data_IF_782083723879
#
_entry.id   IF_782083723879
#
_cell.length_a   1.000
_cell.length_b   1.000
_cell.length_c   1.000
_cell.angle_alpha   90.00
_cell.angle_beta   90.00
_cell.angle_gamma   90.00
#
_symmetry.space_group_name_H-M   'P 1'
#
loop_
_entity.id
_entity.type
_entity.pdbx_description
1 polymer ?
#
# COMPACT_ATOMS: atom_id res chain seq x y z
N UNK A 1 0.41 28.06 -0.72
CA UNK A 1 0.53 26.70 -1.50
C UNK A 1 0.78 25.44 -0.81
N UNK A 2 0.28 24.21 -0.77
CA UNK A 2 0.77 22.98 -0.66
C UNK A 2 1.25 22.30 -1.62
N UNK A 3 2.33 21.95 -1.63
CA UNK A 3 2.45 20.30 -2.57
C UNK A 3 1.91 18.87 -2.29
N UNK A 4 1.02 18.51 -2.95
CA UNK A 4 0.42 17.36 -2.75
C UNK A 4 1.24 16.58 -3.40
N UNK A 5 1.99 15.59 -2.67
CA UNK A 5 2.78 14.17 -3.17
C UNK A 5 2.37 13.38 -3.56
N UNK A 6 2.63 12.27 -4.49
CA UNK A 6 1.92 10.99 -5.01
C UNK A 6 3.12 10.11 -5.12
N UNK A 7 4.52 10.48 -5.72
CA UNK A 7 5.57 9.62 -5.71
C UNK A 7 7.12 10.29 -6.05
N UNK A 8 8.29 9.61 -5.51
CA UNK A 8 9.01 9.65 -5.51
C UNK A 8 9.99 8.87 -6.45
N UNK A 9 10.29 9.35 -7.63
CA UNK A 9 10.93 8.23 -8.69
C UNK A 9 12.57 8.55 -8.83
N UNK A 10 13.32 7.71 -9.03
CA UNK A 10 14.70 8.09 -9.50
C UNK A 10 14.99 8.48 -11.38
N UNK A 11 14.03 8.38 -11.48
CA UNK A 11 13.69 7.99 -12.89
C UNK A 11 12.31 8.33 -13.45
N UNK A 12 11.64 9.10 -14.65
CA UNK A 12 10.51 9.03 -15.22
C UNK A 12 10.71 8.02 -15.86
N UNK A 13 9.14 7.08 -16.51
CA UNK A 13 9.40 6.32 -17.35
C UNK A 13 9.54 6.45 -18.73
N UNK A 14 10.35 6.13 -20.05
CA UNK A 14 10.27 6.53 -21.11
C UNK A 14 8.81 6.82 -21.81
N UNK A 15 8.56 8.29 -22.56
CA UNK A 15 7.70 8.70 -23.05
C UNK A 15 6.35 8.87 -22.43
N UNK A 16 6.67 8.93 -20.82
CA UNK A 16 5.56 9.32 -19.30
C UNK A 16 5.05 10.65 -19.55
N UNK A 17 3.86 10.70 -19.61
CA UNK A 17 2.86 11.80 -19.69
C UNK A 17 2.58 12.21 -18.60
N UNK A 18 1.92 13.48 -18.68
CA UNK A 18 1.04 13.52 -17.04
C UNK A 18 -0.21 13.29 -17.02
N UNK A 19 -0.73 12.53 -15.97
CA UNK A 19 -2.39 12.57 -16.28
C UNK A 19 -2.96 13.16 -16.60
N UNK A 20 -4.26 14.05 -16.77
CA UNK A 20 -5.27 15.20 -17.37
C UNK A 20 -5.40 16.07 -15.95
N UNK A 21 -5.49 15.12 -15.26
CA UNK A 21 -5.29 15.87 -13.59
C UNK A 21 -4.96 15.12 -12.77
N UNK A 22 -4.56 15.60 -11.10
CA UNK A 22 -4.23 14.96 -9.97
C UNK A 22 -6.09 15.75 -9.38
N UNK A 23 -5.23 15.19 -8.01
CA UNK A 23 -5.98 15.79 -6.62
C UNK A 23 -6.44 17.07 -6.91
N UNK A 24 -7.53 17.33 -6.29
CA UNK A 24 -8.07 18.97 -6.39
C UNK A 24 -8.27 19.22 -7.74
N UNK A 25 -8.82 18.70 -8.69
CA UNK A 25 -8.02 19.06 -10.26
C UNK A 25 -7.01 19.87 -10.70
N UNK A 26 -6.06 19.85 -9.58
CA UNK A 26 -4.72 20.35 -10.16
C UNK A 26 -4.05 19.76 -11.08
N UNK A 27 -3.28 19.94 -11.56
CA UNK A 27 -2.22 19.91 -12.66
C UNK A 27 -0.90 18.70 -12.28
N UNK A 28 -0.81 17.41 -12.63
CA UNK A 28 0.76 16.83 -11.86
C UNK A 28 1.99 17.10 -12.49
N UNK A 29 2.76 17.23 -11.73
CA UNK A 29 3.84 18.30 -12.62
C UNK A 29 5.08 17.33 -11.86
N UNK A 30 5.64 16.79 -12.56
CA UNK A 30 7.24 16.13 -12.14
C UNK A 30 8.15 17.55 -11.62
N UNK A 31 8.75 17.31 -10.35
CA UNK A 31 9.48 18.21 -10.17
C UNK A 31 10.91 17.56 -9.93
N UNK A 32 12.13 17.98 -10.51
CA UNK A 32 13.26 17.29 -10.71
C UNK A 32 14.06 17.91 -9.73
N UNK A 33 14.54 17.53 -8.19
CA UNK A 33 15.31 17.87 -7.32
C UNK A 33 16.82 16.90 -7.07
N UNK A 34 17.81 17.21 -7.29
CA UNK A 34 18.84 16.55 -7.82
C UNK A 34 18.92 15.32 -8.69
N UNK A 35 19.46 14.99 -8.41
CA UNK A 35 18.74 13.39 -9.27
C UNK A 35 17.76 12.14 -8.66
N UNK A 36 16.93 12.61 -7.94
CA UNK A 36 15.37 12.30 -8.16
C UNK A 36 14.14 13.04 -9.05
N UNK A 37 12.93 12.69 -8.92
CA UNK A 37 11.55 13.00 -9.36
C UNK A 37 10.73 13.10 -8.41
N UNK A 38 10.25 14.36 -8.01
CA UNK A 38 8.82 13.96 -7.07
C UNK A 38 7.48 14.41 -8.28
N UNK A 39 6.45 13.51 -7.88
CA UNK A 39 5.26 13.92 -8.31
C UNK A 39 4.68 14.89 -7.74
N UNK A 40 4.13 15.55 -8.00
CA UNK A 40 3.20 16.44 -7.52
C UNK A 40 2.04 17.39 -7.88
N UNK A 41 1.47 17.86 -7.13
CA UNK A 41 0.06 18.83 -7.35
C UNK A 41 0.08 20.20 -6.58
N UNK A 42 -0.07 21.07 -6.80
CA UNK A 42 -0.18 22.43 -6.13
C UNK A 42 -1.57 22.55 -5.77
N UNK A 43 -1.96 22.43 -4.37
CA UNK A 43 -3.02 22.93 -3.96
C UNK A 43 -3.30 23.70 -2.61
N UNK A 44 -4.36 24.08 -2.74
CA UNK A 44 -4.75 25.18 -0.86
C UNK A 44 -4.87 24.40 -0.31
N UNK A 45 -5.52 22.96 -0.20
CA UNK A 45 -5.82 22.25 0.76
C UNK A 45 -6.03 20.87 0.31
N UNK A 46 -5.74 19.73 1.27
CA UNK A 46 -5.75 18.40 0.71
C UNK A 46 -7.77 18.06 0.96
N UNK A 47 -8.26 17.77 -0.13
CA UNK A 47 -9.77 17.26 0.04
C UNK A 47 -9.92 15.90 0.73
N UNK A 48 -11.17 15.48 1.85
CA UNK A 48 -10.93 14.73 2.01
C UNK A 48 -11.46 13.22 1.66
N UNK A 49 -10.56 12.19 2.12
CA UNK A 49 -10.46 10.63 1.49
C UNK A 49 -12.09 10.50 1.19
N UNK A 50 -12.05 10.43 -0.22
CA UNK A 50 -13.25 9.08 -0.79
C UNK A 50 -13.01 8.36 -1.47
N UNK A 51 -13.61 7.31 -2.03
CA UNK A 51 -13.44 5.99 -3.17
C UNK A 51 -12.58 6.90 -4.60
N UNK A 52 -13.66 8.22 -5.00
CA UNK A 52 -12.50 8.92 -6.01
C UNK A 52 -11.55 9.16 -5.82
N UNK A 53 -11.25 10.06 -4.71
CA UNK A 53 -10.01 10.51 -4.57
C UNK A 53 -9.38 9.68 -4.62
N UNK A 54 -9.30 8.54 -3.60
CA UNK A 54 -8.40 7.73 -3.44
C UNK A 54 -7.96 7.24 -5.05
N UNK A 55 -8.79 6.73 -5.89
CA UNK A 55 -8.86 5.97 -7.25
C UNK A 55 -7.66 6.77 -7.54
N UNK A 56 -8.32 8.36 -8.11
CA UNK A 56 -7.16 9.36 -9.03
C UNK A 56 -6.05 10.08 -8.10
N UNK A 57 -5.93 9.29 -6.60
CA UNK A 57 -4.39 9.48 -6.50
C UNK A 57 -3.35 7.89 -6.24
N UNK A 58 -4.19 6.60 -6.78
CA UNK A 58 -3.34 6.02 -7.11
C UNK A 58 -3.60 5.82 -9.29
N UNK A 59 -4.44 6.75 -9.63
CA UNK A 59 -4.13 6.11 -11.23
C UNK A 59 -3.20 7.19 -11.17
N UNK A 60 -2.52 8.14 -11.11
CA UNK A 60 -1.39 9.30 -10.90
C UNK A 60 -0.15 8.37 -10.34
N UNK A 61 -0.01 7.33 -9.43
CA UNK A 61 0.93 7.20 -8.84
C UNK A 61 1.12 5.74 -9.89
N UNK A 62 0.38 5.40 -10.23
CA UNK A 62 0.38 4.03 -11.39
C UNK A 62 1.05 4.38 -12.54
N UNK A 63 0.92 6.20 -13.18
CA UNK A 63 1.88 6.54 -14.04
C UNK A 63 3.37 6.47 -14.10
N UNK A 64 3.31 6.00 -12.77
CA UNK A 64 5.53 5.71 -12.52
C UNK A 64 5.27 4.48 -12.10
N UNK A 65 4.62 3.05 -12.19
CA UNK A 65 4.80 2.23 -11.59
C UNK A 65 6.40 1.66 -13.00
N UNK A 66 6.20 1.89 -13.94
CA UNK A 66 7.45 1.15 -14.91
C UNK A 66 8.31 2.22 -14.38
N UNK A 67 8.55 3.28 -13.56
CA UNK A 67 10.09 3.85 -13.43
C UNK A 67 10.84 2.69 -12.64
N UNK A 68 12.09 2.33 -12.93
CA UNK A 68 13.17 1.51 -12.42
C UNK A 68 13.08 0.99 -10.40
N UNK A 69 12.59 1.96 -10.13
CA UNK A 69 12.09 2.55 -8.83
C UNK A 69 11.15 3.60 -8.18
N UNK A 70 10.32 3.16 -7.49
CA UNK A 70 8.93 3.80 -7.11
C UNK A 70 9.22 4.21 -5.68
N UNK A 71 8.66 4.94 -4.90
CA UNK A 71 8.40 5.24 -3.78
C UNK A 71 7.01 6.24 -3.57
N UNK A 72 6.00 5.27 -3.31
CA UNK A 72 4.62 5.66 -3.37
C UNK A 72 4.41 6.68 -1.91
N UNK A 73 3.78 8.10 -1.79
CA UNK A 73 3.19 8.49 -0.83
C UNK A 73 1.64 8.24 -0.90
N UNK A 74 1.40 7.54 0.78
CA UNK A 74 0.06 8.12 0.92
C UNK A 74 -0.85 9.04 0.52
N UNK A 75 -2.23 8.38 0.56
CA UNK A 75 -3.02 9.53 -0.12
C UNK A 75 -3.21 10.99 1.40
N UNK A 76 -3.00 12.08 1.00
CA UNK A 76 -3.31 13.13 2.14
C UNK A 76 -1.61 13.45 2.29
N UNK A 77 -0.81 12.91 1.75
CA UNK A 77 1.30 13.77 1.83
C UNK A 77 0.44 14.62 1.12
N UNK A 78 0.56 16.08 1.98
CA UNK A 78 1.09 17.39 1.65
C UNK A 78 2.03 17.79 2.38
N UNK A 79 3.23 19.27 1.47
CA UNK A 79 3.16 20.26 2.68
C UNK A 79 3.72 21.38 2.12
N UNK A 80 4.16 22.67 2.24
CA UNK A 80 4.62 23.32 1.58
C UNK A 80 5.35 23.52 0.43
N UNK A 81 5.29 24.00 -0.54
CA UNK A 81 6.22 24.03 -1.42
C UNK A 81 7.80 24.19 -1.27
N UNK A 82 7.48 25.41 -0.81
CA UNK A 82 9.12 25.18 -0.53
C UNK A 82 9.90 24.73 0.27
N UNK A 83 9.20 24.12 1.49
CA UNK A 83 9.84 22.85 2.12
C UNK A 83 10.42 21.84 1.75
N UNK A 84 10.24 21.22 0.20
CA UNK A 84 9.79 20.25 -0.30
C UNK A 84 11.52 19.77 -0.48
N UNK A 85 12.45 20.61 -1.07
CA UNK A 85 13.89 20.87 -1.58
C UNK A 85 14.51 20.30 0.02
N UNK A 86 14.45 20.80 1.41
CA UNK A 86 14.86 20.91 2.44
C UNK A 86 14.25 19.48 3.12
N UNK A 87 13.05 19.23 3.10
CA UNK A 87 12.53 17.79 3.59
C UNK A 87 13.20 16.79 2.97
N UNK A 88 13.09 16.71 1.23
CA UNK A 88 14.08 15.79 0.41
C UNK A 88 15.08 15.33 0.86
N UNK A 89 16.51 16.65 1.31
CA UNK A 89 17.81 16.66 1.43
C UNK A 89 17.77 16.04 2.55
N UNK A 90 17.13 16.44 4.17
CA UNK A 90 17.22 15.77 5.25
C UNK A 90 16.51 14.25 5.42
N UNK A 91 16.43 13.97 4.22
CA UNK A 91 16.11 12.22 4.30
C UNK A 91 17.04 11.55 3.02
N UNK A 92 17.86 12.34 2.69
CA UNK A 92 18.13 11.69 1.09
C UNK A 92 18.99 10.36 1.06
N UNK A 93 19.56 9.76 2.84
CA UNK A 93 19.77 8.59 2.51
C UNK A 93 19.15 7.26 3.01
N UNK A 94 18.07 7.69 3.68
CA UNK A 94 16.62 7.19 3.50
C UNK A 94 15.75 6.72 2.32
N UNK A 95 15.56 7.69 1.66
CA UNK A 95 14.88 7.97 0.35
C UNK A 95 15.90 7.24 -0.81
N UNK A 96 17.45 7.02 -0.85
CA UNK A 96 18.18 6.30 -1.71
C UNK A 96 18.19 4.98 -0.97
N UNK A 97 18.49 4.39 0.02
CA UNK A 97 18.01 3.28 0.68
C UNK A 97 17.00 2.70 0.06
N UNK A 98 15.85 2.85 0.46
CA UNK A 98 14.49 2.84 0.20
C UNK A 98 14.07 2.52 -1.71
N UNK A 99 14.49 3.60 -2.53
CA UNK A 99 14.54 3.26 -3.83
C UNK A 99 15.37 2.34 -4.26
N UNK A 100 16.67 1.95 -3.77
CA UNK A 100 17.40 0.80 -3.73
C UNK A 100 16.84 -0.56 -3.35
N UNK A 101 15.79 -0.95 -2.23
CA UNK A 101 15.07 -1.54 -1.56
C UNK A 101 14.20 -1.97 -3.02
N UNK A 102 13.51 -1.43 -3.99
CA UNK A 102 12.62 -1.31 -4.64
C UNK A 102 12.68 -1.62 -5.79
N UNK A 103 14.03 -1.17 -6.34
CA UNK A 103 15.03 -1.24 -7.42
C UNK A 103 14.26 -2.19 -8.68
N UNK A 104 13.29 -2.34 -9.65
CA UNK A 104 13.03 -3.51 -10.35
C UNK A 104 11.81 -4.07 -9.62
N UNK A 105 11.40 -3.89 -9.00
CA UNK A 105 10.78 -4.76 -8.11
C UNK A 105 9.40 -3.66 -8.61
N UNK A 106 7.84 -4.45 -8.08
CA UNK A 106 6.45 -3.92 -8.06
C UNK A 106 6.05 -4.86 -7.17
N UNK A 107 4.78 -4.51 -6.35
CA UNK A 107 3.91 -4.64 -5.74
C UNK A 107 3.21 -5.99 -5.95
N UNK A 108 2.51 -6.79 -5.96
CA UNK A 108 1.64 -7.76 -5.93
C UNK A 108 0.60 -8.03 -5.05
N UNK A 109 -0.50 -7.70 -4.91
CA UNK A 109 -1.52 -7.90 -3.76
C UNK A 109 -2.55 -9.17 -3.85
N UNK A 110 -2.38 -10.24 -3.10
CA UNK A 110 -3.45 -11.00 -3.27
C UNK A 110 -4.64 -10.96 -2.43
N UNK A 111 -5.66 -10.58 -3.01
CA UNK A 111 -7.02 -10.48 -2.19
C UNK A 111 -7.36 -11.93 -1.74
N UNK A 112 -7.64 -12.47 -0.33
CA UNK A 112 -8.19 -13.29 0.25
C UNK A 112 -10.05 -13.13 0.55
N UNK A 113 -10.71 -13.74 -0.95
CA UNK A 113 -12.06 -12.74 -0.56
C UNK A 113 -12.83 -14.07 -0.30
N UNK A 114 -14.04 -14.35 1.33
CA UNK A 114 -15.07 -15.03 1.64
C UNK A 114 -16.03 -15.05 0.35
N UNK A 115 -16.26 -16.27 -0.10
CA UNK A 115 -17.14 -16.62 -1.34
C UNK A 115 -18.33 -16.45 -0.47
N UNK A 116 -18.70 -17.03 0.20
CA UNK A 116 -20.35 -17.42 1.55
C UNK A 116 -20.98 -15.59 1.32
N UNK A 117 -20.41 -14.51 1.42
CA UNK A 117 -20.91 -13.51 1.58
C UNK A 117 -21.68 -13.20 -0.26
N UNK A 118 -21.05 -13.79 -1.32
CA UNK A 118 -21.37 -13.53 -2.14
C UNK A 118 -23.10 -14.20 -2.74
N UNK A 119 -22.92 -15.11 -2.13
CA UNK A 119 -24.47 -16.01 -2.55
C UNK A 119 -25.71 -16.06 -1.45
N UNK A 120 -25.46 -15.30 -0.21
CA UNK A 120 -26.49 -14.61 0.57
C UNK A 120 -27.43 -14.16 -0.01
N UNK A 121 -26.84 -12.91 -0.96
CA UNK A 121 -27.61 -11.52 -1.86
C UNK A 121 -28.45 -12.46 -2.83
N UNK A 122 -27.75 -13.51 -3.58
CA UNK A 122 -29.17 -14.09 -4.56
C UNK A 122 -30.14 -14.31 -4.25
N UNK A 123 -29.94 -15.68 -2.64
CA UNK A 123 -30.63 -16.29 -2.37
C UNK A 123 -31.73 -15.75 -1.27
N UNK A 124 -31.67 -14.48 -0.83
CA UNK A 124 -33.03 -14.01 0.15
C UNK A 124 -34.28 -13.58 -0.40
N UNK A 125 -34.72 -14.09 -1.84
CA UNK A 125 -35.97 -13.46 -2.08
C UNK A 125 -36.80 -14.67 -1.38
N UNK A 126 -36.60 -15.74 -1.36
CA UNK A 126 -37.54 -17.38 -1.57
C UNK A 126 -36.71 -17.94 0.09
N UNK A 127 -37.80 -17.76 1.16
CA UNK A 127 -37.87 -18.90 2.19
C UNK A 127 -37.48 -18.08 3.42
N UNK A 128 -37.80 -17.76 4.61
CA UNK A 128 -37.26 -17.18 5.68
C UNK A 128 -37.48 -17.88 7.00
N UNK A 129 -38.19 -18.78 6.68
CA UNK A 129 -39.12 -19.88 7.55
C UNK A 129 -38.34 -21.48 7.87
N UNK A 130 -36.72 -21.18 7.80
CA UNK A 130 -36.46 -22.56 7.80
C UNK A 130 -34.87 -22.68 7.84
N UNK A 131 -34.14 -22.30 9.12
CA UNK A 131 -33.04 -22.36 9.34
C UNK A 131 -32.79 -22.07 10.44
N UNK A 132 -32.76 -21.82 11.47
CA UNK A 132 -31.96 -21.93 12.91
C UNK A 132 -31.18 -22.12 12.78
N UNK A 133 -29.75 -22.62 12.72
CA UNK A 133 -28.98 -23.23 13.03
C UNK A 133 -27.79 -23.54 12.06
N UNK A 134 -26.79 -22.75 12.36
CA UNK A 134 -25.48 -23.25 11.76
C UNK A 134 -24.98 -21.72 11.21
N UNK A 135 -24.37 -20.39 11.52
CA UNK A 135 -23.75 -20.03 11.13
C UNK A 135 -22.77 -21.00 10.75
N UNK A 136 -22.59 -21.05 9.21
CA UNK A 136 -20.99 -21.56 8.59
C UNK A 136 -19.87 -20.43 8.57
N UNK A 137 -19.55 -20.41 10.05
CA UNK A 137 -18.03 -19.39 10.38
C UNK A 137 -16.93 -19.44 9.27
N UNK A 138 -17.14 -18.41 8.28
CA UNK A 138 -15.82 -18.73 7.42
C UNK A 138 -14.73 -19.14 8.15
N UNK A 139 -13.94 -18.73 7.05
CA UNK A 139 -12.54 -19.52 7.22
C UNK A 139 -12.09 -18.47 8.63
N UNK A 140 -11.86 -19.28 9.55
CA UNK A 140 -10.40 -18.52 10.60
C UNK A 140 -9.52 -17.71 10.70
N UNK A 141 -9.13 -16.46 11.62
CA UNK A 141 -8.36 -16.26 10.82
C UNK A 141 -6.76 -16.92 10.93
N UNK A 142 -6.34 -18.35 11.91
CA UNK A 142 -5.50 -19.27 11.81
C UNK A 142 -5.71 -19.93 10.31
N UNK A 143 -6.34 -20.13 9.46
CA UNK A 143 -6.96 -20.53 7.89
C UNK A 143 -6.58 -19.92 7.14
N UNK A 144 -6.42 -18.67 7.11
CA UNK A 144 -6.27 -17.07 6.54
C UNK A 144 -4.84 -17.45 6.41
N UNK A 145 -4.12 -17.41 7.83
CA UNK A 145 -3.00 -17.05 8.02
C UNK A 145 -1.92 -18.47 6.94
N UNK A 146 -2.69 -19.82 7.70
CA UNK A 146 -1.95 -20.75 7.03
C UNK A 146 -1.77 -20.50 5.17
N UNK A 147 -3.23 -20.12 4.68
CA UNK A 147 -3.25 -20.05 3.31
C UNK A 147 -2.39 -19.00 2.68
N UNK A 148 -2.22 -18.00 3.66
CA UNK A 148 -1.09 -16.43 3.32
C UNK A 148 0.56 -16.92 3.34
N UNK A 149 0.61 -18.37 4.44
CA UNK A 149 1.55 -18.69 4.21
C UNK A 149 2.16 -19.75 3.20
N UNK A 150 1.04 -20.71 3.08
CA UNK A 150 1.03 -21.42 1.64
C UNK A 150 1.48 -20.57 0.44
N UNK A 151 0.74 -19.61 0.20
CA UNK A 151 0.60 -18.46 -0.93
C UNK A 151 2.38 -18.06 -0.82
N UNK A 152 2.89 -17.98 -0.16
CA UNK A 152 4.10 -17.53 0.39
C UNK A 152 5.27 -18.03 0.16
N UNK A 153 5.59 -19.22 0.47
CA UNK A 153 5.97 -20.80 0.39
C UNK A 153 6.16 -21.00 -0.95
N UNK A 154 5.25 -20.49 -2.25
CA UNK A 154 4.77 -20.85 -3.40
C UNK A 154 5.41 -19.79 -3.89
N UNK A 155 5.16 -18.48 -3.53
CA UNK A 155 5.67 -17.73 -4.53
C UNK A 155 6.88 -17.58 -4.61
N UNK A 156 8.05 -18.16 -3.31
CA UNK A 156 9.72 -18.25 -3.44
C UNK A 156 10.34 -16.67 -3.38
N UNK A 157 9.48 -16.20 -2.66
CA UNK A 157 9.45 -14.57 -2.48
C UNK A 157 10.47 -14.01 -1.28
N UNK A 158 11.48 -13.30 -1.34
CA UNK A 158 12.14 -12.87 -0.15
C UNK A 158 11.09 -11.65 0.94
N UNK A 159 10.49 -11.35 0.60
CA UNK A 159 9.30 -10.10 0.96
C UNK A 159 8.17 -10.19 0.35
N UNK A 160 7.50 -10.94 1.52
CA UNK A 160 5.97 -10.37 1.66
C UNK A 160 5.28 -10.01 2.91
N UNK A 161 3.83 -9.27 3.33
CA UNK A 161 3.47 -8.88 4.23
C UNK A 161 1.90 -9.36 4.27
N UNK A 162 1.65 -10.26 5.48
CA UNK A 162 0.13 -9.99 6.10
C UNK A 162 -0.64 -9.08 6.36
N UNK A 163 -2.10 -9.02 5.91
CA UNK A 163 -2.78 -7.77 6.36
C UNK A 163 -3.85 -8.38 6.99
N UNK A 164 -4.66 -8.85 8.16
CA UNK A 164 -5.95 -9.10 8.20
C UNK A 164 -7.14 -8.00 7.50
N UNK A 165 -8.12 -8.61 7.20
CA UNK A 165 -9.10 -7.01 7.14
C UNK A 165 -9.70 -7.37 7.78
N UNK A 166 -10.30 -6.32 8.57
CA UNK A 166 -12.12 -5.85 9.39
C UNK A 166 -12.94 -6.94 9.31
N UNK A 167 -14.08 -7.12 9.62
CA UNK A 167 -15.06 -7.93 9.39
C UNK A 167 -16.26 -7.10 8.48
N UNK A 168 -15.56 -5.76 7.94
CA UNK A 168 -16.48 -5.18 7.07
C UNK A 168 -15.89 -5.52 5.00
N UNK A 169 -16.78 -6.17 4.56
CA UNK A 169 -17.12 -6.43 3.30
C UNK A 169 -16.63 -8.46 2.92
N UNK A 170 -16.40 -8.39 1.95
CA UNK A 170 -15.97 -9.89 1.27
C UNK A 170 -14.33 -10.36 1.35
N UNK A 171 -13.35 -8.97 1.80
CA UNK A 171 -12.40 -9.37 1.99
C UNK A 171 -11.67 -9.90 3.30
N UNK A 172 -11.34 -10.95 3.35
CA UNK A 172 -10.93 -11.79 4.37
C UNK A 172 -9.27 -10.97 5.17
N UNK A 173 -8.30 -11.17 4.38
CA UNK A 173 -7.19 -10.83 4.48
C UNK A 173 -6.61 -10.30 3.25
N UNK A 174 -5.57 -9.88 3.07
CA UNK A 174 -4.64 -9.55 1.94
C UNK A 174 -3.20 -9.84 2.25
N UNK A 175 -2.35 -10.63 1.34
CA UNK A 175 -0.80 -10.53 1.15
C UNK A 175 -0.24 -10.25 -0.08
N UNK A 176 0.56 -8.81 0.51
CA UNK A 176 1.14 -8.39 -0.46
C UNK A 176 2.74 -8.92 -0.49
N UNK A 177 3.54 -9.10 -1.75
CA UNK A 177 4.50 -9.69 -2.48
C UNK A 177 5.25 -8.38 -3.02
N UNK A 178 6.52 -8.72 -2.63
CA UNK A 178 7.43 -7.64 -3.73
C UNK A 178 7.98 -8.96 -4.88
N UNK A 179 7.43 -8.47 -5.83
CA UNK A 179 7.86 -9.34 -7.30
C UNK A 179 9.02 -8.62 -8.17
N UNK A 180 9.73 -9.19 -8.48
CA UNK A 180 10.49 -8.74 -9.49
C UNK A 180 9.45 -8.30 -10.90
N UNK A 181 9.68 -7.14 -11.63
CA UNK A 181 9.12 -6.82 -12.84
C UNK A 181 8.88 -7.71 -13.96
N UNK A 182 10.17 -8.26 -14.20
CA UNK A 182 10.85 -9.26 -14.72
C UNK A 182 9.53 -11.15 -14.54
N UNK A 183 8.85 -10.97 -13.04
CA UNK A 183 8.59 -12.57 -13.29
C UNK A 183 7.68 -12.08 -12.72
N UNK A 184 6.58 -11.47 -13.36
CA UNK A 184 5.04 -11.36 -12.65
C UNK A 184 4.72 -12.57 -13.56
N UNK A 185 4.70 -13.34 -14.31
CA UNK A 185 3.86 -14.31 -14.78
C UNK A 185 4.12 -15.48 -14.30
N UNK A 186 5.77 -15.45 -14.24
CA UNK A 186 6.29 -16.90 -13.31
C UNK A 186 5.55 -16.98 -11.93
N UNK A 187 5.40 -15.49 -11.21
CA UNK A 187 5.10 -15.51 -9.60
C UNK A 187 3.57 -16.12 -10.08
N UNK A 188 2.73 -15.55 -11.34
CA UNK A 188 1.27 -15.99 -11.03
C UNK A 188 0.74 -17.57 -11.37
N UNK A 189 1.85 -17.85 -12.10
CA UNK A 189 2.22 -19.67 -12.07
C UNK A 189 2.55 -20.03 -10.92
N UNK A 190 2.92 -19.84 -10.08
CA UNK A 190 3.82 -20.19 -8.77
C UNK A 190 2.81 -20.10 -7.83
N UNK A 191 1.81 -19.36 -7.96
CA UNK A 191 0.22 -19.40 -6.62
C UNK A 191 -0.42 -20.41 -7.07
N UNK A 192 -1.07 -20.22 -8.64
CA UNK A 192 -2.07 -20.64 -9.23
C UNK A 192 -2.83 -21.98 -8.57
N UNK A 193 -1.88 -23.18 -8.50
CA UNK A 193 -2.07 -24.50 -7.64
C UNK A 193 -2.68 -23.85 -5.92
N UNK A 194 -2.29 -22.95 -5.20
CA UNK A 194 -2.56 -22.62 -4.21
C UNK A 194 -4.09 -22.22 -4.29
N UNK A 195 -4.37 -21.35 -4.94
CA UNK A 195 -5.63 -20.42 -5.07
C UNK A 195 -6.36 -21.58 -5.46
N UNK A 196 -6.71 -22.81 -6.52
CA UNK A 196 -7.26 -23.88 -6.88
C UNK A 196 -7.58 -24.80 -5.84
N UNK A 197 -7.02 -24.41 -4.48
CA UNK A 197 -7.07 -25.34 -3.77
C UNK A 197 -7.73 -24.79 -2.63
N UNK A 198 -7.94 -23.58 -2.18
CA UNK A 198 -9.07 -22.64 -1.52
C UNK A 198 -10.19 -23.30 -1.42
N UNK A 199 -10.68 -23.62 -0.11
CA UNK A 199 -12.43 -23.50 0.08
C UNK A 199 -12.48 -23.08 0.37
N UNK A 200 -13.78 -22.37 -0.09
CA UNK A 200 -14.31 -21.38 0.74
C UNK A 200 -14.18 -19.79 0.54
N UNK A 201 -13.09 -19.60 -0.25
CA UNK A 201 -11.96 -18.67 -0.47
C UNK A 201 -11.30 -18.24 -1.89
N UNK A 202 -11.78 -17.35 -2.59
CA UNK A 202 -11.67 -16.83 -3.83
C UNK A 202 -10.13 -16.01 -3.67
N UNK A 203 -9.05 -16.69 -4.34
CA UNK A 203 -7.99 -16.11 -3.85
C UNK A 203 -7.53 -15.44 -4.88
N UNK A 204 -7.56 -13.92 -5.00
CA UNK A 204 -7.89 -12.51 -6.29
C UNK A 204 -6.05 -12.10 -6.11
N UNK A 205 -5.16 -12.36 -7.49
CA UNK A 205 -4.23 -11.44 -7.49
C UNK A 205 -4.59 -10.06 -8.25
N UNK A 206 -4.29 -8.69 -7.48
CA UNK A 206 -4.17 -7.78 -8.33
C UNK A 206 -2.82 -6.74 -8.30
N UNK A 207 -2.48 -6.02 -9.44
CA UNK A 207 -1.32 -5.26 -9.27
C UNK A 207 -0.89 -5.31 -11.02
N UNK A 208 0.26 -5.16 -11.51
CA UNK A 208 1.53 -4.50 -10.69
C UNK A 208 0.98 -3.12 -9.92
N UNK A 209 1.02 -3.02 -8.61
CA UNK A 209 1.14 -1.41 -7.86
C UNK A 209 2.89 -1.02 -7.55
N UNK A 210 2.35 0.04 -7.60
CA UNK A 210 3.83 0.81 -6.85
C UNK A 210 3.94 -0.12 -5.05
N UNK A 211 5.23 -0.05 -4.91
CA UNK A 211 5.34 -1.69 -3.68
C UNK A 211 4.91 -0.28 -2.33
N UNK A 212 3.77 -0.02 -2.11
CA UNK A 212 3.43 0.97 -0.53
C UNK A 212 3.61 -0.31 0.40
N UNK A 213 3.33 -1.77 0.51
CA UNK A 213 3.70 -2.13 1.76
C UNK A 213 5.37 -2.79 2.45
N UNK A 214 6.21 -1.89 1.15
CA UNK A 214 7.54 -2.40 1.21
C UNK A 214 8.67 -1.13 1.34
N UNK A 215 7.67 0.14 1.25
CA UNK A 215 8.97 1.29 1.61
C UNK A 215 8.71 1.93 2.97
N UNK A 216 9.30 2.65 3.37
CA UNK A 216 8.88 3.77 4.54
C UNK A 216 8.19 4.42 4.93
N UNK A 217 7.26 4.92 5.64
CA UNK A 217 6.07 5.64 5.59
C UNK A 217 6.88 6.78 5.72
N UNK A 218 7.40 7.57 4.67
CA UNK A 218 8.11 9.00 4.03
C UNK A 218 7.46 9.84 4.97
N UNK A 219 5.96 10.17 4.44
CA UNK A 219 5.02 11.15 6.14
C UNK A 219 4.61 11.26 6.93
N UNK A 220 5.52 10.27 7.66
CA UNK A 220 5.57 10.64 9.00
C UNK A 220 6.87 10.92 9.43
N UNK A 221 6.01 12.08 10.30
CA UNK A 221 7.63 12.95 11.03
C UNK A 221 7.76 11.89 11.75
N UNK A 222 9.41 11.84 11.79
CA UNK A 222 9.99 11.40 12.58
C UNK A 222 9.25 11.26 14.12
N UNK A 223 9.04 10.14 14.99
CA UNK A 223 8.42 10.35 16.06
C UNK A 223 9.92 10.82 16.65
N UNK A 224 9.90 11.83 17.37
CA UNK A 224 10.73 12.99 18.48
C UNK A 224 11.34 11.96 19.19
N UNK A 225 12.82 11.22 19.28
CA UNK A 225 13.13 10.22 20.03
C UNK A 225 12.20 10.71 21.47
N UNK A 226 11.47 10.78 22.49
CA UNK A 226 11.16 10.87 23.55
C UNK A 226 12.19 10.82 24.46
N UNK A 227 13.04 12.05 24.67
CA UNK A 227 14.65 11.83 25.68
C UNK A 227 14.19 11.29 26.59
N UNK A 228 14.54 10.18 27.17
CA UNK A 228 14.59 9.56 28.60
C UNK A 228 15.00 9.94 29.63
N UNK A 229 15.51 11.52 29.30
CA UNK A 229 16.70 11.80 30.14
C UNK A 229 16.51 12.90 30.95
N UNK A 230 14.86 12.72 31.40
CA UNK A 230 14.37 13.75 32.63
C UNK A 230 13.56 12.95 33.83
N UNK A 231 14.08 11.91 34.50
CA UNK A 231 13.79 11.11 35.67
C UNK A 231 15.06 10.48 36.45
N UNK A 232 16.05 11.38 36.86
CA UNK A 232 16.61 10.98 38.14
C UNK A 232 17.31 12.43 38.93
N UNK A 233 16.60 12.96 39.53
CA UNK A 233 17.21 13.92 40.55
C UNK A 233 16.86 13.58 41.62
N UNK A 234 17.56 12.93 42.44
CA UNK A 234 17.73 12.43 44.06
C UNK A 234 17.40 13.52 45.17
N UNK A 235 15.58 13.82 45.55
CA UNK A 235 15.85 14.94 46.21
C UNK A 235 16.28 13.95 47.27
N UNK A 236 17.14 15.35 47.88
CA UNK A 236 18.33 15.07 49.38
C UNK A 236 17.14 15.69 50.35
N UNK A 237 16.87 15.16 51.41
CA UNK A 237 16.83 15.40 52.01
C UNK A 237 17.67 15.90 53.65
N UNK A 238 17.41 17.61 53.74
CA UNK A 238 18.20 17.98 54.96
C UNK A 238 17.54 17.78 56.03
N UNK A 239 18.19 17.68 57.26
CA UNK A 239 17.69 16.67 58.43
C UNK A 239 17.33 18.28 59.01
#
# INVERSE_FOLDING_TARGET
>A
MNQYLYAIVDRLPPRWRPPTAGIGGASVVPRRIDDLVVLGSLIDSVPAPSPRTLALHQDVVATVVDASATLPFRYGTAMPAAELAGWLAARQELVGAALGSVRGWVEMTVKLLRLDCVIGYQLAGRDRSRRAGGKADGPGEHELQALAGALAERAALPQWRYQPSGSVGNVAASVAFLVPRTDLTGFLGRIAPVASHAVGIAVVPTGPWAPYSFVPELDRAPLARLSTDTLLTPSRRVG
#
